data_IF_449559827853
#
_entry.id   IF_449559827853
#
_cell.length_a   1.000
_cell.length_b   1.000
_cell.length_c   1.000
_cell.angle_alpha   90.00
_cell.angle_beta   90.00
_cell.angle_gamma   90.00
#
_symmetry.space_group_name_H-M   'P 1'
#
loop_
_entity.id
_entity.type
_entity.pdbx_description
1 polymer ?
#
# COMPACT_ATOMS: atom_id res chain seq x y z
N UNK A 1 -10.67 -12.57 -3.24
CA UNK A 1 -11.13 -11.43 -3.70
C UNK A 1 -10.59 -11.14 -5.32
N UNK A 2 -12.36 -10.63 -6.05
CA UNK A 2 -11.77 -10.55 -7.24
C UNK A 2 -11.02 -8.70 -7.49
N UNK A 3 -10.51 -8.67 -8.57
CA UNK A 3 -10.13 -7.59 -9.47
C UNK A 3 -10.87 -6.01 -8.21
N UNK A 4 -11.98 -6.30 -9.26
CA UNK A 4 -12.94 -4.94 -8.76
C UNK A 4 -12.98 -4.47 -7.22
N UNK A 5 -13.29 -5.94 -7.09
CA UNK A 5 -13.62 -5.37 -5.02
C UNK A 5 -12.30 -4.97 -4.84
N UNK A 6 -11.19 -5.38 -5.49
CA UNK A 6 -9.88 -4.82 -4.36
C UNK A 6 -9.54 -2.91 -4.82
N UNK A 7 -9.65 -3.01 -6.18
CA UNK A 7 -9.75 -1.52 -6.39
C UNK A 7 -10.47 -0.89 -5.80
N UNK A 8 -11.51 -0.80 -5.38
CA UNK A 8 -12.68 -0.31 -4.42
C UNK A 8 -11.80 0.07 -2.97
N UNK A 9 -11.52 -1.43 -2.25
CA UNK A 9 -10.57 -0.72 -1.28
C UNK A 9 -9.44 -0.39 -0.98
N UNK A 10 -8.82 0.10 -2.42
CA UNK A 10 -7.66 0.84 -2.40
C UNK A 10 -7.66 1.84 -2.69
N UNK A 11 -8.51 2.15 -3.69
CA UNK A 11 -8.72 3.66 -4.00
C UNK A 11 -8.88 4.82 -3.48
N UNK A 12 -9.58 4.44 -1.90
CA UNK A 12 -10.10 5.35 -0.93
C UNK A 12 -8.56 5.86 -0.51
N UNK A 13 -7.06 5.16 -0.54
CA UNK A 13 -6.06 5.21 0.09
C UNK A 13 -5.26 6.17 -1.31
N UNK A 14 -5.51 6.66 -2.29
CA UNK A 14 -4.95 7.48 -3.04
C UNK A 14 -5.26 8.96 -2.54
N UNK A 15 -3.91 9.03 -1.77
CA UNK A 15 -4.34 10.25 -0.81
C UNK A 15 -2.59 10.82 -0.04
N UNK A 16 -1.99 11.90 -0.36
CA UNK A 16 -0.75 11.80 -0.13
C UNK A 16 0.09 12.13 1.26
N UNK A 17 -1.12 12.21 1.76
CA UNK A 17 -1.10 12.45 3.38
C UNK A 17 -1.57 11.26 3.64
N UNK A 18 -1.98 9.72 3.23
CA UNK A 18 -2.14 8.93 4.08
C UNK A 18 -0.97 7.95 3.75
N UNK A 19 -0.86 6.88 4.79
CA UNK A 19 -0.13 5.94 4.44
C UNK A 19 -0.85 4.87 4.46
N UNK A 20 -0.07 3.26 4.10
CA UNK A 20 -0.66 2.37 3.78
C UNK A 20 0.76 1.28 4.63
N UNK A 21 0.19 -0.60 4.91
CA UNK A 21 1.17 -1.18 5.56
C UNK A 21 1.05 -1.76 4.04
N UNK A 22 2.40 -2.52 4.19
CA UNK A 22 2.87 -3.26 2.40
C UNK A 22 3.58 -4.11 3.36
N UNK A 23 3.89 -5.32 3.14
CA UNK A 23 4.25 -6.74 3.34
C UNK A 23 4.88 -7.17 1.84
N UNK A 24 5.66 -7.12 2.18
CA UNK A 24 6.80 -8.40 1.06
C UNK A 24 6.59 -9.76 1.41
N UNK A 25 6.80 -10.56 0.84
CA UNK A 25 7.27 -12.28 1.09
C UNK A 25 8.92 -12.30 2.53
N UNK A 26 9.33 -11.52 1.76
CA UNK A 26 11.08 -11.27 3.08
C UNK A 26 10.86 -10.29 3.52
N UNK A 27 10.12 -9.61 3.21
CA UNK A 27 10.40 -7.66 4.50
C UNK A 27 8.98 -7.92 4.68
N UNK A 28 8.48 -6.84 5.56
CA UNK A 28 7.27 -6.57 6.41
C UNK A 28 7.23 -5.18 7.08
N UNK A 29 5.79 -4.95 7.54
CA UNK A 29 5.42 -3.54 8.07
C UNK A 29 5.78 -2.20 7.53
N UNK A 30 6.74 -1.96 5.65
CA UNK A 30 6.70 -0.90 5.39
C UNK A 30 5.54 -0.26 4.94
N UNK A 31 6.03 1.61 5.64
CA UNK A 31 4.84 2.21 5.13
C UNK A 31 4.94 2.63 3.55
N UNK A 32 3.85 2.83 2.84
CA UNK A 32 3.91 3.06 1.19
C UNK A 32 2.58 4.46 1.05
N UNK A 33 2.64 4.88 0.17
CA UNK A 33 1.90 5.63 -0.25
C UNK A 33 1.12 5.46 -1.08
N UNK A 34 -0.32 4.85 -1.94
CA UNK A 34 -0.64 5.25 -3.04
C UNK A 34 -1.28 6.00 -3.96
N UNK A 35 0.05 5.82 -5.27
CA UNK A 35 0.08 6.80 -5.95
C UNK A 35 -1.36 6.66 -7.52
N UNK A 36 -1.34 5.53 -7.12
CA UNK A 36 -2.73 4.77 -9.16
C UNK A 36 -2.99 3.44 -8.67
N UNK A 37 -4.23 3.33 -9.25
CA UNK A 37 -4.20 1.99 -8.96
C UNK A 37 -5.81 1.62 -9.89
N UNK A 38 -5.22 1.51 -11.56
CA UNK A 38 -5.73 1.91 -12.76
C UNK A 38 -7.03 0.67 -13.25
N UNK A 39 -7.15 -0.25 -11.91
CA UNK A 39 -8.04 -1.67 -12.32
C UNK A 39 -7.00 -2.91 -12.38
N UNK A 40 -6.05 -3.10 -12.86
CA UNK A 40 -5.09 -4.24 -12.77
C UNK A 40 -4.04 -3.92 -12.14
N UNK A 41 -3.27 -3.06 -11.97
CA UNK A 41 -2.32 -2.72 -11.25
C UNK A 41 -2.82 -1.83 -10.03
N UNK A 42 -1.64 -1.69 -8.60
CA UNK A 42 -1.28 -0.67 -8.27
C UNK A 42 -0.13 -0.38 -7.82
N UNK A 43 0.18 1.29 -7.99
CA UNK A 43 1.24 1.84 -7.79
C UNK A 43 1.75 2.13 -6.57
N UNK A 44 2.54 1.95 -5.76
CA UNK A 44 2.88 2.98 -4.83
C UNK A 44 4.12 3.27 -4.40
N UNK A 45 4.45 4.33 -3.93
CA UNK A 45 5.77 4.47 -3.03
C UNK A 45 6.29 4.37 -1.73
N UNK A 46 7.10 3.23 -1.83
CA UNK A 46 7.52 2.81 -0.79
C UNK A 46 8.60 3.50 0.28
N UNK A 47 8.47 3.80 1.45
CA UNK A 47 9.26 4.89 2.64
C UNK A 47 10.08 3.20 3.03
N UNK A 48 11.76 3.63 2.76
CA UNK A 48 12.47 2.89 3.06
C UNK A 48 13.09 3.45 4.70
N UNK A 49 14.04 2.37 4.65
CA UNK A 49 15.02 2.85 6.26
C UNK A 49 15.87 4.43 6.21
N UNK A 50 16.10 4.56 4.68
CA UNK A 50 16.80 5.56 4.18
C UNK A 50 15.89 7.12 3.98
N UNK A 51 15.44 7.93 4.93
CA UNK A 51 14.53 9.24 4.63
C UNK A 51 14.90 9.55 3.40
N UNK A 52 15.75 10.01 2.38
CA UNK A 52 15.89 10.23 1.37
C UNK A 52 15.25 9.67 -0.35
N UNK A 53 15.54 7.77 0.21
CA UNK A 53 15.57 7.26 -0.79
C UNK A 53 13.62 6.37 -0.13
N UNK A 54 13.17 6.88 -1.41
CA UNK A 54 11.45 6.53 -2.20
C UNK A 54 11.90 5.35 -2.97
N UNK A 55 11.08 4.23 -3.12
CA UNK A 55 11.37 3.29 -3.84
C UNK A 55 9.67 3.42 -4.98
N UNK A 56 9.13 3.59 -5.61
CA UNK A 56 8.21 3.25 -7.00
C UNK A 56 8.26 1.99 -7.04
N UNK A 57 6.72 0.81 -6.68
CA UNK A 57 6.75 -0.24 -7.35
C UNK A 57 5.55 -0.25 -7.95
N UNK A 58 5.46 -0.68 -9.07
CA UNK A 58 3.75 -1.05 -9.59
C UNK A 58 3.56 -2.55 -9.88
N UNK A 59 2.71 -2.87 -8.97
CA UNK A 59 2.32 -4.34 -8.73
C UNK A 59 1.08 -4.99 -9.04
N UNK A 60 0.96 -5.90 -10.26
CA UNK A 60 -0.50 -6.29 -10.34
C UNK A 60 -1.02 -6.75 -9.08
N UNK A 61 -2.76 -6.35 -9.72
CA UNK A 61 -3.71 -6.79 -8.27
C UNK A 61 -3.68 -8.24 -8.06
N UNK A 62 -3.50 -9.27 -9.04
CA UNK A 62 -3.18 -10.37 -8.66
C UNK A 62 -2.15 -11.26 -7.76
N UNK A 63 -0.88 -10.47 -7.73
CA UNK A 63 -0.10 -10.74 -6.80
C UNK A 63 -0.61 -10.00 -5.40
N UNK A 64 -1.64 -9.07 -4.93
CA UNK A 64 -1.58 -8.46 -3.79
C UNK A 64 -3.02 -8.58 -3.02
N UNK A 65 -2.62 -9.29 -1.68
CA UNK A 65 -3.58 -9.43 -1.19
C UNK A 65 -4.11 -8.15 0.17
N UNK A 66 -5.09 -7.79 0.30
CA UNK A 66 -5.63 -6.84 0.77
C UNK A 66 -5.92 -7.24 2.47
N UNK A 67 -5.41 -7.07 3.74
CA UNK A 67 -5.78 -7.01 4.75
C UNK A 67 -6.04 -5.42 5.66
N UNK A 68 -5.74 -5.63 6.56
CA UNK A 68 -6.10 -4.21 7.15
C UNK A 68 -4.91 -4.19 8.51
N UNK A 69 -4.95 -3.55 8.42
CA UNK A 69 -3.59 -3.00 9.94
C UNK A 69 -4.07 -2.45 10.86
N UNK A 70 -4.58 -2.72 11.67
CA UNK A 70 -5.59 -2.46 13.14
C UNK A 70 -4.58 -2.01 14.10
N UNK A 71 -2.81 -1.81 13.52
CA UNK A 71 -2.09 -1.06 14.69
C UNK A 71 -1.56 0.46 14.55
N UNK A 72 -2.57 0.82 13.19
CA UNK A 72 -2.53 2.13 13.25
C UNK A 72 -3.59 2.91 12.55
N UNK A 73 -3.33 4.22 12.63
CA UNK A 73 -4.66 5.22 11.77
C UNK A 73 -4.58 6.07 10.82
N UNK A 74 -5.81 6.28 9.57
CA UNK A 74 -5.62 6.91 8.72
C UNK A 74 -4.86 8.62 9.51
N UNK A 75 -4.23 8.98 8.68
CA UNK A 75 -3.16 10.24 8.92
C UNK A 75 -3.89 11.56 8.05
N UNK A 76 -4.86 11.34 7.29
CA UNK A 76 -5.26 12.23 6.73
C UNK A 76 -6.70 13.64 7.69
N UNK A 77 -5.61 15.02 8.25
CA UNK A 77 -6.71 15.06 9.38
C UNK A 77 -7.92 16.21 8.55
N UNK A 78 -7.95 16.21 7.50
CA UNK A 78 -9.52 16.93 6.58
C UNK A 78 -10.75 15.57 6.77
N UNK A 79 -10.28 14.13 7.14
CA UNK A 79 -10.90 12.98 7.19
C UNK A 79 -11.07 12.67 8.58
N UNK A 80 -12.53 12.09 9.12
CA UNK A 80 -12.48 11.44 10.57
C UNK A 80 -11.39 10.19 10.46
N UNK A 81 -11.19 10.71 11.62
CA UNK A 81 -10.17 9.65 12.02
C UNK A 81 -10.30 8.11 11.68
N UNK A 82 -10.06 6.91 11.32
CA UNK A 82 -10.39 5.77 11.46
C UNK A 82 -9.29 4.98 11.81
N UNK A 83 -10.01 4.14 12.71
CA UNK A 83 -8.74 3.07 13.32
C UNK A 83 -8.76 2.04 12.17
N UNK A 84 -7.43 1.42 11.92
CA UNK A 84 -6.72 0.25 10.83
C UNK A 84 -6.62 1.14 9.40
N UNK A 85 -5.83 0.67 9.08
CA UNK A 85 -4.86 1.21 7.57
C UNK A 85 -4.88 0.21 6.45
N UNK A 86 -5.21 0.46 5.45
CA UNK A 86 -5.05 -0.42 4.60
C UNK A 86 -3.51 -1.58 4.39
N UNK A 87 -3.68 -2.67 4.09
CA UNK A 87 -2.33 -3.53 4.33
C UNK A 87 -2.44 -4.00 3.58
N UNK A 88 -1.46 -4.04 1.95
CA UNK A 88 -1.36 -4.74 1.25
C UNK A 88 0.11 -5.97 1.48
N UNK A 89 -0.31 -7.00 1.48
CA UNK A 89 0.25 -8.14 1.33
C UNK A 89 0.77 -9.00 -0.25
N UNK A 90 2.27 -8.42 -0.83
CA UNK A 90 2.65 -8.75 -1.74
C UNK A 90 3.09 -10.17 -1.65
N UNK A 91 2.65 -11.75 -2.85
CA UNK A 91 3.43 -12.57 -3.03
C UNK A 91 4.46 -13.05 -2.94
N UNK A 92 5.45 -11.89 -3.36
CA UNK A 92 6.86 -12.35 -4.00
C UNK A 92 7.42 -11.25 -3.26
N UNK A 93 8.86 -11.32 -3.13
CA UNK A 93 9.72 -10.90 -2.75
C UNK A 93 9.72 -9.05 -2.90
N UNK A 94 10.79 -8.36 -2.27
CA UNK A 94 10.78 -7.11 -2.91
C UNK A 94 11.42 -6.93 -3.83
N UNK A 95 11.35 -6.32 -4.31
CA UNK A 95 12.16 -5.93 -6.20
C UNK A 95 13.30 -5.10 -5.52
N UNK A 96 14.60 -5.83 -5.38
CA UNK A 96 15.90 -5.39 -5.03
C UNK A 96 16.31 -3.94 -6.17
N UNK A 97 16.19 -2.85 -6.01
CA UNK A 97 16.65 -1.97 -6.92
C UNK A 97 18.30 -2.28 -7.68
N UNK A 98 18.33 -2.23 -8.65
CA UNK A 98 19.61 -2.75 -9.38
C UNK A 98 20.64 -1.65 -9.56
#
# INVERSE_FOLDING_TARGET
MDASHKVDLIRPWIDPEERVTVDFHNERGLNGEIVECDGQTVTMVLETAFPHYRQTVTLPLSMVSIGEDKGHYTRNPERPLQYGRLRLVVHEDRPHMA
#
